data_IF_591342467211
#
_entry.id   IF_591342467211
#
_cell.length_a   1.000
_cell.length_b   1.000
_cell.length_c   1.000
_cell.angle_alpha   90.00
_cell.angle_beta   90.00
_cell.angle_gamma   90.00
#
_symmetry.space_group_name_H-M   'P 1'
#
loop_
_entity.id
_entity.type
_entity.pdbx_description
1 polymer ?
#
# COMPACT_ATOMS: atom_id res chain seq x y z
N UNK A 1 9.92 -1.42 45.82
CA UNK A 1 10.38 -1.64 44.69
C UNK A 1 9.57 -1.72 43.97
N UNK A 2 9.65 -0.32 42.72
CA UNK A 2 8.90 -0.30 41.98
C UNK A 2 9.70 -0.90 40.74
N UNK A 3 8.67 -1.66 40.04
CA UNK A 3 8.78 -2.29 38.70
C UNK A 3 9.17 -1.16 37.56
N UNK A 4 10.33 -1.35 37.14
CA UNK A 4 10.68 -0.33 35.91
C UNK A 4 9.87 -1.37 35.09
N UNK A 5 8.52 -0.49 34.11
CA UNK A 5 8.37 -1.21 32.74
C UNK A 5 8.65 -0.02 32.03
N UNK A 6 9.71 -0.66 30.98
CA UNK A 6 11.07 0.09 30.02
C UNK A 6 9.90 0.03 28.66
N UNK A 7 9.59 1.45 28.81
CA UNK A 7 8.95 2.13 27.71
C UNK A 7 9.69 2.12 26.14
N UNK A 8 8.93 1.44 25.27
CA UNK A 8 9.93 1.01 23.83
C UNK A 8 9.98 1.97 23.21
N UNK A 9 11.51 2.14 23.12
CA UNK A 9 12.19 3.27 22.68
C UNK A 9 12.09 4.16 21.52
N UNK A 10 11.24 5.31 21.59
CA UNK A 10 10.63 6.30 20.54
C UNK A 10 12.11 6.62 19.49
N UNK A 11 12.24 6.24 18.73
CA UNK A 11 13.02 6.72 17.81
C UNK A 11 12.61 7.52 17.02
N UNK A 12 12.33 8.67 17.47
CA UNK A 12 12.35 9.87 16.50
C UNK A 12 13.78 10.68 15.78
N UNK A 13 13.95 10.33 14.60
CA UNK A 13 14.74 10.19 13.50
C UNK A 13 14.58 11.69 12.98
N UNK A 14 15.50 12.81 14.20
CA UNK A 14 14.93 14.33 13.33
C UNK A 14 16.04 13.87 12.00
N UNK A 15 15.30 13.65 11.23
CA UNK A 15 16.00 14.19 9.31
C UNK A 15 15.90 15.83 9.72
N UNK A 16 16.90 16.33 9.03
CA UNK A 16 16.33 18.12 8.66
C UNK A 16 15.65 18.21 8.10
N UNK A 17 15.15 18.99 8.18
CA UNK A 17 13.60 19.29 6.82
C UNK A 17 14.59 20.38 5.70
N UNK A 18 15.77 20.26 5.27
CA UNK A 18 16.06 20.53 4.00
C UNK A 18 16.33 19.41 3.01
N UNK A 19 16.19 18.20 3.98
CA UNK A 19 15.95 17.42 3.01
C UNK A 19 14.76 16.68 2.06
N UNK A 20 13.57 17.11 2.89
CA UNK A 20 12.44 16.51 2.00
C UNK A 20 11.65 17.87 1.19
N UNK A 21 12.61 18.77 0.88
CA UNK A 21 11.72 20.10 0.29
C UNK A 21 12.11 19.90 -1.41
N UNK A 22 12.57 18.52 -2.39
CA UNK A 22 12.76 18.69 -3.53
C UNK A 22 12.80 16.91 -3.45
N UNK A 23 11.82 16.07 -3.14
CA UNK A 23 11.56 14.67 -4.14
C UNK A 23 10.79 14.63 -4.85
N UNK A 24 11.27 14.79 -5.60
CA UNK A 24 10.73 14.39 -7.40
C UNK A 24 10.12 13.11 -7.08
N UNK A 25 9.67 12.86 -7.87
CA UNK A 25 9.13 11.45 -8.00
C UNK A 25 9.83 10.36 -8.64
N UNK A 26 10.75 9.88 -8.70
CA UNK A 26 11.78 9.42 -8.74
C UNK A 26 11.39 7.55 -8.88
N UNK A 27 11.29 7.41 -10.04
CA UNK A 27 11.50 5.85 -9.82
C UNK A 27 12.45 4.92 -8.93
N UNK A 28 12.03 4.04 -8.58
CA UNK A 28 12.78 3.23 -7.10
C UNK A 28 13.07 1.99 -7.87
N UNK A 29 14.45 1.80 -8.43
CA UNK A 29 14.27 0.12 -8.24
C UNK A 29 14.61 -1.58 -7.51
N UNK A 30 14.59 -0.69 -6.76
CA UNK A 30 13.85 -1.44 -5.01
C UNK A 30 12.83 -1.70 -4.71
N UNK A 31 11.31 -1.06 -5.32
CA UNK A 31 10.24 -1.15 -4.71
C UNK A 31 9.48 -1.83 -5.88
N UNK A 32 8.55 -2.87 -5.53
CA UNK A 32 7.68 -3.37 -5.72
C UNK A 32 6.12 -2.46 -5.39
N UNK A 33 5.67 -1.68 -6.59
CA UNK A 33 4.43 -1.37 -5.74
C UNK A 33 3.36 -2.29 -6.40
N UNK A 34 2.35 -2.98 -5.13
CA UNK A 34 1.88 -4.02 -5.50
C UNK A 34 0.12 -3.49 -5.21
N UNK A 35 -0.80 -3.76 -6.46
CA UNK A 35 -2.33 -2.82 -5.79
C UNK A 35 -3.27 -4.29 -5.78
N UNK A 36 -3.57 -4.62 -4.48
CA UNK A 36 -4.75 -5.04 -3.94
C UNK A 36 -5.79 -5.13 -4.60
N UNK A 37 -6.37 -5.66 -5.50
CA UNK A 37 -7.64 -6.33 -6.17
C UNK A 37 -8.09 -7.03 -5.61
N UNK A 38 -8.52 -7.48 -4.78
CA UNK A 38 -8.90 -8.72 -4.33
C UNK A 38 -9.94 -8.12 -3.00
N UNK A 39 -10.96 -8.39 -2.92
CA UNK A 39 -12.03 -8.20 -1.98
C UNK A 39 -13.45 -9.15 -2.38
N UNK A 40 -14.03 -8.83 -1.61
CA UNK A 40 -15.69 -9.40 -1.41
C UNK A 40 -16.87 -8.06 -2.26
N UNK A 41 -16.32 -7.42 -2.78
CA UNK A 41 -17.06 -6.66 -3.39
C UNK A 41 -18.22 -6.80 -4.09
N UNK A 42 -18.99 -8.30 -4.00
CA UNK A 42 -20.19 -8.33 -4.40
C UNK A 42 -21.23 -7.62 -4.17
N UNK A 43 -20.81 -6.46 -3.87
CA UNK A 43 -22.65 -5.41 -3.41
C UNK A 43 -22.92 -5.09 -4.07
N UNK A 44 -21.89 -4.62 -5.53
CA UNK A 44 -22.06 -3.40 -6.54
C UNK A 44 -22.04 -4.06 -7.95
N UNK A 45 -22.14 -6.01 -8.03
CA UNK A 45 -22.37 -6.36 -9.45
C UNK A 45 -21.52 -6.51 -10.20
N UNK A 46 -20.65 -5.67 -10.25
CA UNK A 46 -19.14 -5.59 -10.81
C UNK A 46 -17.81 -5.77 -9.99
N UNK A 47 -16.89 -6.04 -10.25
CA UNK A 47 -15.78 -6.10 -10.08
C UNK A 47 -15.39 -4.38 -9.87
N UNK A 48 -15.04 -4.22 -8.27
CA UNK A 48 -14.58 -2.53 -8.31
C UNK A 48 -13.08 -1.95 -8.98
N UNK A 49 -12.23 -2.98 -9.21
CA UNK A 49 -10.89 -2.29 -10.12
C UNK A 49 -11.26 -1.97 -11.27
N UNK A 50 -12.93 -2.44 -12.03
CA UNK A 50 -12.73 -2.50 -13.50
C UNK A 50 -14.13 -1.37 -13.42
N UNK A 51 -14.48 -0.80 -12.70
CA UNK A 51 -15.68 0.99 -12.43
C UNK A 51 -14.58 1.92 -13.04
N UNK A 52 -15.43 2.51 -14.02
CA UNK A 52 -14.66 3.80 -14.23
C UNK A 52 -14.71 4.85 -13.15
N UNK A 53 -13.74 5.38 -12.91
CA UNK A 53 -13.47 6.94 -12.33
C UNK A 53 -12.99 7.71 -13.35
N UNK A 54 -13.36 9.03 -13.73
CA UNK A 54 -12.91 9.88 -14.46
C UNK A 54 -12.78 9.78 -15.74
N UNK A 55 -13.21 7.99 -16.21
CA UNK A 55 -13.15 7.85 -17.71
C UNK A 55 -12.33 6.42 -17.79
N UNK A 56 -11.50 6.16 -16.78
CA UNK A 56 -10.64 5.18 -16.83
C UNK A 56 -11.56 4.14 -15.35
N UNK A 57 -10.72 3.11 -15.86
CA UNK A 57 -11.02 1.72 -14.81
C UNK A 57 -10.10 2.25 -13.45
N UNK A 58 -10.60 2.12 -12.42
CA UNK A 58 -10.06 2.43 -10.93
C UNK A 58 -9.04 1.97 -11.11
N UNK A 59 -8.61 0.50 -11.09
CA UNK A 59 -7.30 0.23 -10.55
C UNK A 59 -6.10 -0.10 -12.04
N UNK A 60 -6.84 1.10 -12.82
CA UNK A 60 -5.77 2.20 -14.04
C UNK A 60 -5.53 3.05 -13.80
N UNK A 61 -6.19 3.98 -13.02
CA UNK A 61 -5.58 5.10 -12.30
C UNK A 61 -4.64 4.96 -11.12
N UNK A 62 -5.06 3.78 -10.52
CA UNK A 62 -3.85 3.91 -9.26
C UNK A 62 -2.82 2.95 -9.95
N UNK A 63 -2.61 2.38 -10.95
CA UNK A 63 -1.43 1.56 -11.29
C UNK A 63 -0.21 3.20 -12.21
N UNK A 64 -1.35 3.87 -12.84
CA UNK A 64 -0.29 5.02 -13.59
C UNK A 64 -0.16 5.80 -12.10
N UNK A 65 -0.73 6.34 -11.37
CA UNK A 65 -0.43 6.64 -10.13
C UNK A 65 1.16 6.33 -9.23
N UNK A 66 1.34 5.30 -9.68
CA UNK A 66 2.36 4.11 -9.01
C UNK A 66 3.18 4.27 -9.64
N UNK A 67 2.80 3.79 -11.25
CA UNK A 67 4.47 4.00 -11.88
C UNK A 67 5.38 4.60 -11.88
N UNK A 68 5.40 6.26 -11.29
CA UNK A 68 6.73 7.11 -11.55
C UNK A 68 7.70 6.73 -10.53
N UNK A 69 6.94 6.16 -9.54
CA UNK A 69 7.74 5.62 -7.98
C UNK A 69 8.13 4.17 -8.06
N UNK A 70 7.51 3.03 -8.69
CA UNK A 70 7.79 1.84 -8.77
C UNK A 70 9.14 1.20 -9.70
N UNK A 71 9.96 0.47 -8.92
CA UNK A 71 11.09 -0.26 -10.22
C UNK A 71 9.50 -1.65 -10.69
N UNK A 72 9.03 -2.37 -9.77
CA UNK A 72 7.86 -3.48 -10.57
C UNK A 72 6.44 -3.08 -10.27
N UNK A 73 5.45 -3.31 -10.99
CA UNK A 73 4.37 -3.18 -10.81
C UNK A 73 3.56 -4.12 -10.56
N UNK A 74 2.72 -5.05 -9.71
CA UNK A 74 2.30 -5.59 -9.35
C UNK A 74 0.32 -5.85 -9.28
N UNK A 75 -0.03 -7.04 -9.32
CA UNK A 75 -1.63 -6.51 -9.25
C UNK A 75 -1.73 -8.14 -8.65
N UNK A 76 -2.23 -7.93 -6.95
CA UNK A 76 -2.70 -9.14 -6.75
C UNK A 76 -4.39 -9.52 -6.58
N UNK A 77 -5.42 -10.35 -7.00
CA UNK A 77 -6.47 -10.59 -7.06
C UNK A 77 -6.90 -12.18 -6.76
N UNK A 78 -8.09 -12.01 -6.38
CA UNK A 78 -8.88 -13.31 -6.40
C UNK A 78 -9.11 -13.98 -7.79
N UNK A 79 -9.34 -13.11 -8.51
CA UNK A 79 -9.67 -13.27 -9.95
C UNK A 79 -8.76 -12.99 -11.11
N UNK A 80 -7.89 -13.42 -11.16
CA UNK A 80 -6.79 -13.13 -12.50
C UNK A 80 -7.01 -13.17 -13.49
N UNK A 81 -8.12 -13.90 -14.12
CA UNK A 81 -8.77 -13.94 -15.23
C UNK A 81 -8.99 -12.26 -16.23
N UNK A 82 -9.78 -11.88 -14.92
CA UNK A 82 -10.46 -10.84 -15.40
C UNK A 82 -10.00 -9.60 -15.43
N UNK A 83 -8.82 -9.47 -14.89
CA UNK A 83 -7.10 -8.73 -14.61
C UNK A 83 -6.23 -8.50 -15.71
N UNK A 84 -6.30 -9.85 -16.25
CA UNK A 84 -5.07 -10.05 -17.91
C UNK A 84 -4.83 -9.36 -18.20
N UNK A 85 -5.72 -8.65 -19.23
CA UNK A 85 -5.55 -7.34 -20.48
C UNK A 85 -4.69 -6.22 -19.99
N UNK A 86 -4.70 -6.26 -18.20
CA UNK A 86 -3.20 -4.92 -17.90
C UNK A 86 -1.66 -5.47 -18.11
N UNK A 87 -1.95 -6.81 -18.59
CA UNK A 87 -0.18 -7.47 -18.70
C UNK A 87 -0.14 -7.12 -20.01
N UNK A 88 -1.12 -6.33 -20.97
CA UNK A 88 -1.03 -5.98 -22.27
C UNK A 88 -0.75 -4.46 -22.15
N UNK A 89 -0.47 -3.98 -20.97
CA UNK A 89 -0.94 -2.35 -21.02
C UNK A 89 0.21 -2.28 -20.32
N UNK A 90 1.20 -0.79 -20.38
CA UNK A 90 1.84 0.04 -20.16
C UNK A 90 1.74 1.16 -19.02
N UNK A 91 2.15 1.56 -18.10
CA UNK A 91 2.08 2.69 -16.89
C UNK A 91 3.58 2.78 -16.77
N UNK A 92 3.68 4.17 -17.05
CA UNK A 92 4.91 4.71 -17.36
C UNK A 92 6.75 3.72 -17.49
N UNK A 93 5.91 3.17 -18.96
CA UNK A 93 6.94 1.94 -19.11
C UNK A 93 6.82 1.10 -18.49
N UNK A 94 6.28 0.89 -17.78
CA UNK A 94 6.07 -0.59 -17.17
C UNK A 94 4.62 -1.32 -17.01
N UNK A 95 4.88 -3.03 -17.37
CA UNK A 95 3.50 -3.46 -17.66
C UNK A 95 3.59 -4.49 -16.50
N UNK A 96 2.29 -3.73 -15.72
CA UNK A 96 1.99 -5.28 -14.63
C UNK A 96 1.78 -6.40 -14.70
N UNK A 97 2.12 -7.21 -13.64
CA UNK A 97 2.08 -8.52 -13.76
C UNK A 97 0.62 -8.95 -12.89
N UNK A 98 -0.41 -9.60 -13.51
CA UNK A 98 -1.24 -10.14 -12.19
C UNK A 98 -1.38 -11.51 -11.77
N UNK A 99 -1.05 -11.43 -10.38
CA UNK A 99 -0.93 -12.97 -9.64
C UNK A 99 -2.14 -12.93 -8.73
N UNK A 100 -2.62 -14.43 -8.71
CA UNK A 100 -3.68 -15.13 -7.88
C UNK A 100 -3.07 -14.70 -6.16
N UNK A 101 -4.00 -14.25 -5.68
CA UNK A 101 -4.12 -14.19 -3.99
C UNK A 101 -3.41 -15.79 -3.29
N UNK A 102 -3.17 -15.95 -2.29
CA UNK A 102 -2.73 -17.01 -1.88
C UNK A 102 -3.95 -17.48 -1.60
N UNK A 103 -3.90 -18.84 -1.06
CA UNK A 103 -4.93 -19.89 -0.78
C UNK A 103 -5.04 -19.53 0.67
N UNK A 104 -6.60 -19.68 1.29
CA UNK A 104 -6.59 -19.17 2.94
C UNK A 104 -7.77 -18.37 3.09
N UNK A 105 -8.33 -18.10 3.89
CA UNK A 105 -9.51 -17.36 3.97
C UNK A 105 -9.33 -15.88 3.64
N UNK A 106 -10.32 -15.56 3.52
CA UNK A 106 -10.29 -14.19 3.16
C UNK A 106 -10.66 -13.48 3.69
N UNK A 107 -9.41 -12.10 3.41
CA UNK A 107 -9.31 -10.91 4.62
C UNK A 107 -8.12 -10.21 4.30
N UNK A 108 -7.65 -9.14 5.18
CA UNK A 108 -7.10 -8.22 4.85
C UNK A 108 -5.31 -8.73 5.39
N UNK A 109 -5.28 -10.01 5.87
CA UNK A 109 -3.96 -10.69 6.12
C UNK A 109 -3.81 -11.27 4.72
N UNK A 110 -5.01 -11.82 4.44
CA UNK A 110 -4.83 -12.76 2.80
C UNK A 110 -4.25 -11.62 1.57
N UNK A 111 -4.72 -10.58 1.91
CA UNK A 111 -4.29 -9.85 0.54
C UNK A 111 -2.73 -9.08 0.76
N UNK A 112 -2.80 -8.88 2.37
CA UNK A 112 -0.72 -8.69 2.63
C UNK A 112 0.40 -9.73 2.56
N UNK A 113 -0.36 -10.70 2.74
CA UNK A 113 0.31 -12.23 2.62
C UNK A 113 0.73 -12.12 1.18
N UNK A 114 -0.23 -12.04 0.52
CA UNK A 114 -0.25 -12.48 -1.41
C UNK A 114 0.62 -11.07 -2.28
N UNK A 115 0.12 -9.82 -1.43
CA UNK A 115 1.50 -8.89 -2.20
C UNK A 115 2.45 -8.95 -1.73
N UNK A 116 2.94 -9.28 -0.15
CA UNK A 116 4.38 -10.04 0.09
C UNK A 116 4.94 -10.87 -0.68
N UNK A 117 3.84 -12.12 -1.45
CA UNK A 117 4.53 -12.93 -2.20
C UNK A 117 4.85 -12.82 -3.47
N UNK A 118 3.70 -11.85 -3.90
CA UNK A 118 4.34 -11.57 -5.53
C UNK A 118 5.04 -10.58 -5.61
N UNK A 119 5.61 -10.06 -4.49
CA UNK A 119 6.41 -8.74 -5.04
C UNK A 119 7.93 -9.40 -4.88
N UNK A 120 8.49 -9.12 -6.28
CA UNK A 120 9.86 -9.59 -6.27
C UNK A 120 11.53 -8.96 -5.99
N UNK A 121 11.09 -7.15 -5.47
CA UNK A 121 11.78 -6.53 -5.00
C UNK A 121 12.07 -6.42 -3.48
N UNK A 122 13.22 -5.93 -2.88
CA UNK A 122 13.36 -5.69 -1.30
C UNK A 122 11.98 -5.42 -0.53
N UNK A 123 11.79 -4.17 -1.61
CA UNK A 123 10.79 -3.04 -0.76
C UNK A 123 8.95 -3.59 -1.61
N UNK A 124 8.11 -3.67 -0.50
CA UNK A 124 6.88 -3.63 -1.09
C UNK A 124 6.21 -2.67 -0.98
N UNK A 125 5.72 -1.31 -1.73
CA UNK A 125 4.23 -0.77 -1.22
C UNK A 125 3.05 -0.96 -1.37
N UNK A 126 2.44 -1.67 -0.90
CA UNK A 126 1.32 -2.06 -0.68
C UNK A 126 -0.07 -1.35 -0.87
N UNK A 127 -0.83 -1.07 -1.93
CA UNK A 127 -1.77 -0.34 -2.05
C UNK A 127 -3.41 -0.49 -2.45
N UNK A 128 -4.02 -0.68 -1.74
CA UNK A 128 -5.68 -0.80 -2.14
C UNK A 128 -6.36 -0.18 -3.67
N UNK A 129 -6.54 -0.75 -4.40
CA UNK A 129 -7.48 -0.40 -5.54
C UNK A 129 -7.94 0.39 -5.52
N UNK A 130 -9.00 0.66 -4.13
CA UNK A 130 -9.85 1.91 -3.85
C UNK A 130 -9.34 3.07 -3.51
N UNK A 131 -8.05 2.89 -3.68
CA UNK A 131 -7.06 4.86 -3.37
C UNK A 131 -7.16 5.31 -4.66
N UNK A 132 -8.00 5.68 -5.40
CA UNK A 132 -7.60 6.96 -6.50
C UNK A 132 -6.63 7.87 -6.29
N UNK A 133 -6.79 8.68 -4.97
CA UNK A 133 -5.03 9.66 -4.97
C UNK A 133 -4.44 8.89 -4.14
N UNK A 134 -4.01 7.98 -4.25
CA UNK A 134 -2.73 7.32 -4.10
C UNK A 134 -1.31 8.35 -4.13
N UNK A 135 -0.65 9.12 -3.57
CA UNK A 135 0.88 9.53 -3.54
C UNK A 135 1.91 8.66 -4.02
N UNK A 136 2.25 8.89 -4.98
CA UNK A 136 3.71 8.37 -5.49
C UNK A 136 4.71 9.35 -4.52
N UNK A 137 4.60 10.20 -4.12
CA UNK A 137 5.53 11.03 -3.16
C UNK A 137 5.46 10.05 -1.43
N UNK A 138 3.87 10.15 -1.13
CA UNK A 138 3.98 9.53 0.14
C UNK A 138 5.13 8.27 0.33
N UNK A 139 4.41 7.37 -0.93
CA UNK A 139 4.75 6.10 -1.14
C UNK A 139 6.68 6.06 -1.55
N UNK A 140 6.92 7.14 -1.83
CA UNK A 140 8.37 7.31 -2.15
C UNK A 140 8.65 7.64 -0.78
N UNK A 141 8.26 8.91 0.38
CA UNK A 141 8.97 8.86 1.88
C UNK A 141 9.21 8.12 2.60
N UNK A 142 7.61 6.63 2.42
CA UNK A 142 7.54 5.63 3.42
C UNK A 142 8.72 4.60 3.13
N UNK A 143 8.79 4.70 1.44
CA UNK A 143 9.93 3.46 1.31
C UNK A 143 11.55 4.10 1.74
N UNK A 144 12.16 5.60 1.48
CA UNK A 144 13.05 5.90 2.42
C UNK A 144 13.10 6.08 3.64
N UNK A 145 12.10 6.28 4.45
CA UNK A 145 11.79 5.39 5.73
C UNK A 145 12.55 4.12 6.28
N UNK A 146 11.75 3.33 5.18
CA UNK A 146 11.97 1.89 5.56
C UNK A 146 13.84 1.59 5.53
N UNK A 147 14.19 2.29 4.10
CA UNK A 147 15.49 1.99 3.56
C UNK A 147 16.15 2.00 4.23
N UNK A 148 16.23 3.38 4.85
CA UNK A 148 17.45 4.74 5.84
C UNK A 148 16.95 3.89 7.31
N UNK A 149 16.06 3.39 7.73
CA UNK A 149 16.26 2.88 8.93
C UNK A 149 15.89 1.31 9.71
N UNK A 150 15.93 1.11 10.63
CA UNK A 150 15.79 -0.29 11.43
C UNK A 150 14.59 -0.98 10.81
N UNK A 151 13.57 -0.22 10.13
CA UNK A 151 11.98 -0.52 10.16
C UNK A 151 11.98 -1.23 8.87
N UNK A 152 10.97 -2.56 9.52
CA UNK A 152 10.38 -3.88 8.68
C UNK A 152 9.17 -3.06 7.90
N UNK A 153 8.63 -2.11 8.04
CA UNK A 153 7.49 -1.36 8.17
C UNK A 153 7.29 -0.05 8.36
N UNK A 154 6.97 0.94 7.16
CA UNK A 154 6.45 2.09 7.67
C UNK A 154 5.00 2.21 7.23
N UNK A 155 4.39 2.57 7.76
CA UNK A 155 2.92 2.95 8.30
C UNK A 155 2.49 4.36 8.35
N UNK A 156 1.05 5.14 6.93
CA UNK A 156 0.97 6.15 7.80
C UNK A 156 0.24 6.01 8.31
N UNK A 157 -0.09 7.11 9.62
CA UNK A 157 -0.97 6.98 10.56
C UNK A 157 -1.76 8.97 10.93
N UNK A 158 -3.19 8.58 10.32
CA UNK A 158 -3.90 9.97 11.05
C UNK A 158 -4.69 9.89 11.86
N UNK A 159 -5.32 10.69 12.51
CA UNK A 159 -6.43 10.83 13.36
C UNK A 159 -7.51 10.11 13.37
N UNK A 160 -7.84 9.06 12.21
CA UNK A 160 -9.15 7.98 12.12
C UNK A 160 -7.92 6.70 12.66
N UNK A 161 -7.03 6.66 12.72
CA UNK A 161 -6.30 5.75 12.50
C UNK A 161 -4.81 5.10 11.67
N UNK A 162 -4.41 4.03 11.87
CA UNK A 162 -3.31 3.90 10.51
C UNK A 162 -3.78 2.96 9.29
N UNK A 163 -3.24 3.42 7.84
CA UNK A 163 -3.40 3.10 6.92
C UNK A 163 -2.44 1.68 6.48
N UNK A 164 -2.70 0.55 6.94
CA UNK A 164 -2.09 -0.25 6.31
C UNK A 164 -1.89 -0.86 4.98
N UNK A 165 -2.88 -0.63 4.24
CA UNK A 165 -3.13 -0.60 2.60
C UNK A 165 -2.77 0.37 1.63
N UNK A 166 -2.03 0.81 2.34
CA UNK A 166 -0.87 2.45 1.82
C UNK A 166 0.16 2.19 1.91
N UNK A 167 1.01 1.03 2.46
CA UNK A 167 2.25 1.34 3.63
C UNK A 167 3.59 0.31 2.55
N UNK A 168 4.62 0.66 3.24
CA UNK A 168 5.91 0.22 2.21
C UNK A 168 6.14 -0.85 3.18
N UNK A 169 6.75 -2.13 3.19
CA UNK A 169 7.11 -2.86 3.54
C UNK A 169 8.38 -3.66 3.03
N UNK A 170 9.60 -4.04 4.43
CA UNK A 170 10.66 -5.03 3.99
C UNK A 170 10.02 -6.62 3.63
N UNK A 171 10.19 -6.69 2.69
CA UNK A 171 9.49 -7.75 1.91
C UNK A 171 10.57 -9.15 2.49
N UNK A 172 11.40 -9.30 3.08
CA UNK A 172 12.32 -10.32 3.56
C UNK A 172 12.31 -10.23 4.87
N UNK A 173 11.64 -9.37 5.16
CA UNK A 173 11.39 -9.30 7.37
C UNK A 173 9.89 -9.63 7.07
N UNK A 174 9.14 -8.91 6.51
CA UNK A 174 7.25 -9.41 6.65
C UNK A 174 6.92 -10.31 6.26
N UNK A 175 7.10 -10.79 4.61
CA UNK A 175 6.87 -11.77 4.46
C UNK A 175 6.64 -13.26 4.79
N UNK A 176 7.71 -14.04 5.67
CA UNK A 176 7.09 -14.93 6.39
C UNK A 176 6.50 -14.80 7.41
N UNK A 177 6.49 -13.84 8.46
CA UNK A 177 5.31 -13.54 9.24
C UNK A 177 4.39 -13.23 9.06
N UNK A 178 3.95 -12.73 7.66
CA UNK A 178 2.42 -12.65 7.29
C UNK A 178 1.86 -13.96 6.39
N UNK A 179 3.01 -14.77 6.31
CA UNK A 179 2.61 -16.04 5.88
C UNK A 179 2.35 -17.00 6.92
N UNK A 180 2.90 -17.22 8.03
CA UNK A 180 2.17 -17.78 9.40
C UNK A 180 1.43 -17.48 9.70
N UNK A 181 0.57 -15.77 9.76
CA UNK A 181 0.10 -15.41 10.60
C UNK A 181 -1.48 -16.14 9.25
N UNK A 182 -1.27 -15.90 8.66
CA UNK A 182 -2.08 -16.36 6.95
C UNK A 182 -2.16 -18.04 7.83
N UNK A 183 -1.41 -18.55 7.63
CA UNK A 183 -1.75 -19.99 8.15
C UNK A 183 -2.36 -20.82 9.11
N UNK A 184 -2.28 -19.73 10.69
CA UNK A 184 -2.94 -19.78 11.60
C UNK A 184 -4.48 -19.00 11.62
N UNK A 185 -4.91 -18.47 10.43
CA UNK A 185 -6.18 -17.92 10.39
C UNK A 185 -6.14 -16.57 11.38
N UNK A 186 -5.01 -15.80 11.49
CA UNK A 186 -5.14 -14.70 12.33
C UNK A 186 -5.21 -13.56 10.94
N UNK A 187 -6.82 -13.01 11.05
CA UNK A 187 -7.08 -12.33 9.99
C UNK A 187 -6.73 -10.41 9.98
N UNK A 188 -6.62 -9.89 11.07
CA UNK A 188 -6.38 -8.66 11.84
C UNK A 188 -4.57 -8.48 11.41
N UNK A 189 -4.56 -7.52 10.11
CA UNK A 189 -3.40 -6.69 9.58
C UNK A 189 -2.48 -5.78 11.09
N UNK A 190 -3.24 -5.72 11.99
CA UNK A 190 -2.42 -5.63 13.15
C UNK A 190 -1.53 -6.72 13.59
N UNK A 191 -2.08 -7.80 13.99
CA UNK A 191 -0.95 -8.89 14.26
C UNK A 191 0.46 -8.79 13.72
N UNK A 192 0.44 -8.84 12.38
CA UNK A 192 1.77 -8.56 11.81
C UNK A 192 2.12 -7.35 12.25
N UNK A 193 1.84 -6.27 12.41
CA UNK A 193 2.53 -4.87 12.37
C UNK A 193 3.14 -4.84 13.74
N UNK A 194 2.84 -5.78 15.08
CA UNK A 194 2.76 -5.96 16.46
C UNK A 194 3.74 -6.58 16.23
N UNK A 195 4.60 -7.87 15.50
CA UNK A 195 5.62 -9.26 15.40
C UNK A 195 6.81 -8.31 14.35
N UNK A 196 6.83 -7.02 14.21
CA UNK A 196 7.73 -6.40 13.27
C UNK A 196 8.26 -5.20 13.75
N UNK A 197 9.51 -4.53 13.23
CA UNK A 197 9.95 -3.23 13.62
C UNK A 197 9.08 -2.25 12.58
N UNK A 198 8.02 -1.93 13.18
CA UNK A 198 6.78 -0.68 12.95
C UNK A 198 7.19 0.35 12.99
N UNK A 199 7.65 1.30 12.34
CA UNK A 199 7.71 3.31 12.16
C UNK A 199 6.45 3.41 11.59
N UNK A 200 5.92 4.87 11.89
CA UNK A 200 4.74 5.64 11.38
C UNK A 200 4.63 7.16 10.67
N UNK A 201 4.69 7.13 9.74
CA UNK A 201 4.47 8.84 9.32
C UNK A 201 3.10 9.19 9.97
N UNK A 202 3.32 10.10 10.31
CA UNK A 202 2.27 11.09 10.95
C UNK A 202 1.64 12.03 10.18
N UNK A 203 0.26 12.18 10.61
CA UNK A 203 -0.71 13.02 9.73
C UNK A 203 0.17 14.60 8.81
N UNK A 204 0.88 15.23 9.87
CA UNK A 204 1.62 16.27 9.63
C UNK A 204 2.55 15.98 8.50
N UNK A 205 3.35 14.95 8.55
CA UNK A 205 4.27 14.47 7.28
C UNK A 205 3.52 14.55 6.73
N UNK A 206 2.75 13.44 6.39
CA UNK A 206 2.32 13.01 5.28
C UNK A 206 1.44 14.14 4.48
N UNK A 207 0.87 15.58 5.31
CA UNK A 207 0.38 16.73 4.58
C UNK A 207 1.43 17.03 4.11
N UNK A 208 2.92 17.24 4.54
CA UNK A 208 4.03 17.86 4.27
C UNK A 208 4.83 17.10 2.92
N UNK A 209 4.30 15.78 2.79
CA UNK A 209 4.74 15.05 1.58
C UNK A 209 3.51 15.18 0.46
N UNK A 210 2.34 14.57 0.85
CA UNK A 210 1.52 14.51 0.09
C UNK A 210 0.76 15.35 -0.02
N UNK A 211 0.82 16.82 0.29
CA UNK A 211 -0.54 18.12 -0.06
C UNK A 211 -1.49 17.67 0.89
N UNK A 212 -2.17 16.61 1.02
CA UNK A 212 -3.36 16.52 1.50
C UNK A 212 -3.23 14.87 2.38
N UNK A 213 -4.42 14.78 2.90
CA UNK A 213 -4.66 13.73 3.39
C UNK A 213 -6.06 12.34 2.55
N UNK A 214 -5.69 13.76 1.36
CA UNK A 214 -6.65 12.73 0.64
C UNK A 214 -6.34 11.51 -0.65
N UNK A 215 -5.27 11.31 -0.13
CA UNK A 215 -4.51 9.51 -0.58
C UNK A 215 -5.34 8.41 0.07
N UNK A 216 -5.90 8.97 1.01
CA UNK A 216 -6.77 7.62 2.05
C UNK A 216 -8.06 7.78 1.67
N UNK A 217 -8.65 8.72 0.97
CA UNK A 217 -9.84 8.69 0.47
C UNK A 217 -10.29 7.12 -0.40
N UNK A 218 -11.10 6.13 0.01
CA UNK A 218 -11.82 5.26 -0.65
C UNK A 218 -12.51 5.24 -0.93
N UNK A 219 -13.26 4.48 -2.19
CA UNK A 219 -14.63 4.57 -2.86
C UNK A 219 -14.67 3.57 -3.12
N UNK A 220 -15.83 3.42 -2.04
CA UNK A 220 -16.65 1.80 -1.92
C UNK A 220 -17.91 1.73 -2.65
N UNK A 221 -19.15 3.04 -2.83
CA UNK A 221 -20.08 3.17 -2.86
C UNK A 221 -19.96 3.59 -3.85
N UNK A 222 -21.14 3.73 -5.25
CA UNK A 222 -21.51 4.56 -6.68
C UNK A 222 -21.62 6.15 -6.01
N UNK A 223 -22.27 7.02 -4.56
CA UNK A 223 -21.89 8.19 -4.52
C UNK A 223 -20.81 8.52 -3.56
N UNK A 224 -19.95 7.56 -3.14
CA UNK A 224 -18.28 7.74 -2.79
C UNK A 224 -17.55 8.04 -4.34
N UNK A 225 -17.77 7.43 -5.43
CA UNK A 225 -17.15 7.16 -6.69
C UNK A 225 -17.48 8.73 -6.83
N UNK A 226 -19.01 9.47 -7.02
CA UNK A 226 -19.06 10.68 -7.66
C UNK A 226 -18.46 11.18 -6.77
N UNK A 227 -18.74 11.54 -5.45
CA UNK A 227 -18.12 12.74 -4.58
C UNK A 227 -16.48 12.61 -4.85
N UNK A 228 -15.90 11.44 -5.46
CA UNK A 228 -14.48 11.72 -5.33
C UNK A 228 -14.34 11.83 -6.73
N UNK A 229 -15.24 11.84 -8.25
CA UNK A 229 -14.99 12.47 -9.35
C UNK A 229 -14.67 14.27 -9.21
N UNK A 230 -15.49 14.51 -8.25
CA UNK A 230 -15.92 15.79 -8.24
C UNK A 230 -14.46 16.57 -7.41
N UNK A 231 -13.24 15.75 -6.71
CA UNK A 231 -12.07 16.09 -6.34
C UNK A 231 -11.20 15.68 -7.29
N UNK A 232 -11.05 15.30 -8.36
CA UNK A 232 -10.20 14.64 -8.99
C UNK A 232 -9.60 16.05 -9.84
#
# INVERSE_FOLDING_TARGET
MPSTVTDPVRWVLNVPMEVFCRMTTVRRADLSCVVQAGGLSSRMGCDKACMAFCGEPLIERVLGRLAPVAGELVVTTSRPSELAYLEERAFGGLVPRVVADLEGSAGAMRGIASSLAAARLPLAAIVACDMPFVSPELIGALSDRVKKGPLDVCVPREKRGIEPLCAVWRRQACAPVARELLDQDRQRIRCLIDRVHAGYLDEPQIVEVAGSTLCFENVNTPEEFAAAELLA
#
